data_IF_334835080496
#
_entry.id   IF_334835080496
#
_cell.length_a   1.000
_cell.length_b   1.000
_cell.length_c   1.000
_cell.angle_alpha   90.00
_cell.angle_beta   90.00
_cell.angle_gamma   90.00
#
_symmetry.space_group_name_H-M   'P 1'
#
loop_
_entity.id
_entity.type
_entity.pdbx_description
1 polymer ?
#
# COMPACT_ATOMS: atom_id res chain seq x y z
N UNK A 1 31.18 -14.51 -14.98
CA UNK A 1 30.68 -13.47 -15.68
C UNK A 1 28.72 -13.91 -15.70
N UNK A 2 28.28 -12.85 -15.66
CA UNK A 2 26.56 -13.34 -15.47
C UNK A 2 25.80 -12.42 -16.78
N UNK A 3 25.94 -12.89 -18.21
CA UNK A 3 24.77 -12.12 -18.61
C UNK A 3 23.10 -12.46 -18.92
N UNK A 4 23.26 -11.18 -18.53
CA UNK A 4 21.29 -10.99 -18.36
C UNK A 4 20.67 -10.81 -19.87
N UNK A 5 20.65 -11.06 -20.47
CA UNK A 5 19.82 -10.84 -21.83
C UNK A 5 18.60 -10.89 -21.74
N UNK A 6 17.70 -9.76 -21.70
CA UNK A 6 16.36 -9.71 -21.42
C UNK A 6 15.72 -9.20 -23.30
N UNK A 7 14.75 -9.72 -23.86
CA UNK A 7 14.00 -9.44 -24.89
C UNK A 7 12.76 -8.56 -24.57
N UNK A 8 12.97 -7.80 -24.40
CA UNK A 8 11.84 -6.68 -24.24
C UNK A 8 10.33 -7.00 -24.65
N UNK A 9 9.98 -8.11 -25.47
CA UNK A 9 8.80 -8.01 -26.09
C UNK A 9 8.42 -9.82 -25.14
N UNK A 10 8.86 -10.42 -24.29
CA UNK A 10 8.23 -11.69 -23.85
C UNK A 10 8.45 -10.67 -22.36
N UNK A 11 7.30 -11.36 -21.91
CA UNK A 11 7.00 -12.27 -20.40
C UNK A 11 7.50 -12.68 -19.49
N UNK A 12 8.35 -13.65 -20.40
CA UNK A 12 9.62 -14.82 -19.56
C UNK A 12 10.77 -14.41 -19.96
N UNK A 13 11.79 -14.15 -19.01
CA UNK A 13 13.14 -13.93 -18.55
C UNK A 13 13.55 -14.90 -18.57
N UNK A 14 14.55 -15.33 -19.57
CA UNK A 14 15.59 -16.47 -19.54
C UNK A 14 16.86 -16.07 -18.89
N UNK A 15 17.03 -16.98 -18.16
CA UNK A 15 18.73 -16.73 -17.28
C UNK A 15 19.45 -18.48 -18.20
N UNK A 16 20.60 -18.70 -18.60
CA UNK A 16 21.68 -19.60 -19.07
C UNK A 16 22.43 -19.80 -18.00
N UNK A 17 22.29 -20.94 -17.57
CA UNK A 17 23.84 -21.27 -15.93
C UNK A 17 24.39 -21.89 -17.31
N UNK A 18 25.69 -21.72 -17.45
CA UNK A 18 26.78 -22.62 -18.39
C UNK A 18 27.53 -23.45 -16.94
N UNK A 19 28.08 -24.14 -16.45
CA UNK A 19 28.36 -25.40 -16.20
C UNK A 19 29.98 -24.90 -16.62
N UNK A 20 31.35 -25.50 -16.03
CA UNK A 20 32.50 -25.48 -16.30
C UNK A 20 32.78 -26.09 -17.76
N UNK A 21 31.70 -27.16 -18.31
CA UNK A 21 31.86 -27.86 -18.83
C UNK A 21 31.19 -27.48 -20.08
N UNK A 22 30.61 -26.21 -20.27
CA UNK A 22 29.84 -25.36 -20.87
C UNK A 22 28.72 -26.28 -21.25
N UNK A 23 28.14 -26.78 -20.84
CA UNK A 23 26.90 -26.84 -21.16
C UNK A 23 25.64 -25.91 -20.60
N UNK A 24 24.78 -25.88 -21.58
CA UNK A 24 23.59 -25.33 -21.22
C UNK A 24 22.53 -25.75 -20.67
N UNK A 25 22.25 -25.33 -19.69
CA UNK A 25 21.29 -25.77 -18.21
C UNK A 25 20.60 -25.04 -19.02
N UNK A 26 18.82 -24.81 -19.97
CA UNK A 26 17.93 -24.12 -19.70
C UNK A 26 17.11 -24.02 -18.42
N UNK A 27 16.71 -23.29 -17.31
CA UNK A 27 15.81 -23.50 -16.50
C UNK A 27 14.89 -21.99 -16.45
N UNK A 28 13.81 -22.16 -16.35
CA UNK A 28 12.26 -21.38 -16.21
C UNK A 28 12.60 -20.65 -15.07
N UNK A 29 13.08 -19.17 -14.54
CA UNK A 29 13.24 -18.80 -13.55
C UNK A 29 11.82 -18.09 -13.45
N UNK A 30 11.13 -18.61 -12.74
CA UNK A 30 9.55 -17.90 -11.99
C UNK A 30 9.61 -17.46 -11.04
N UNK A 31 9.98 -15.92 -11.49
CA UNK A 31 9.41 -14.76 -10.31
C UNK A 31 7.69 -15.45 -9.72
N UNK A 32 7.53 -15.93 -9.15
CA UNK A 32 5.81 -15.73 -8.53
C UNK A 32 6.14 -14.33 -7.56
N UNK A 33 5.19 -13.45 -8.44
CA UNK A 33 5.00 -12.25 -7.43
C UNK A 33 4.14 -12.79 -6.22
N UNK A 34 5.14 -12.61 -5.67
CA UNK A 34 4.46 -13.09 -3.54
C UNK A 34 3.69 -11.58 -3.50
N UNK A 35 2.86 -11.79 -3.24
CA UNK A 35 1.66 -10.68 -2.37
C UNK A 35 2.43 -9.26 -2.03
N UNK A 36 2.65 -8.57 -2.10
CA UNK A 36 3.60 -7.37 -1.71
C UNK A 36 2.62 -6.99 -0.62
N UNK A 37 3.44 -6.47 0.19
CA UNK A 37 3.17 -5.39 1.52
C UNK A 37 3.89 -4.65 1.29
N UNK A 38 3.11 -3.11 1.11
CA UNK A 38 3.97 -1.79 1.29
C UNK A 38 3.01 -0.96 1.89
N UNK A 39 3.97 0.54 2.04
CA UNK A 39 3.49 1.48 3.41
C UNK A 39 4.18 2.63 3.03
N UNK A 40 3.63 3.63 3.41
CA UNK A 40 3.69 5.08 3.15
C UNK A 40 3.13 5.86 4.39
N UNK A 41 3.85 6.85 4.66
CA UNK A 41 3.05 7.80 6.19
C UNK A 41 3.88 9.23 5.23
N UNK A 42 2.73 9.80 5.95
CA UNK A 42 2.65 11.43 5.73
C UNK A 42 3.73 12.15 6.58
N UNK A 43 3.96 13.43 5.87
CA UNK A 43 4.78 13.85 6.84
C UNK A 43 4.00 14.73 7.97
N UNK A 44 4.68 15.06 9.14
CA UNK A 44 4.45 15.74 9.99
C UNK A 44 3.11 16.87 10.15
N UNK A 45 1.84 16.93 10.74
CA UNK A 45 0.79 18.00 10.55
C UNK A 45 0.85 18.17 12.30
N UNK A 46 1.22 19.80 12.50
CA UNK A 46 1.18 20.59 13.16
C UNK A 46 -0.68 20.77 13.92
N UNK A 47 -0.88 19.95 14.74
CA UNK A 47 -2.06 20.62 15.54
C UNK A 47 -2.27 22.26 16.51
N UNK A 48 -2.62 23.01 16.67
CA UNK A 48 -2.67 23.69 17.79
C UNK A 48 -3.03 23.53 18.93
N UNK A 49 -3.64 22.52 19.07
CA UNK A 49 -3.58 21.66 20.25
C UNK A 49 -4.04 20.23 20.42
N UNK A 50 -3.76 19.83 21.53
CA UNK A 50 -3.57 18.04 21.72
C UNK A 50 -4.75 17.38 21.12
N UNK A 51 -4.45 16.51 20.32
CA UNK A 51 -5.58 15.85 19.58
C UNK A 51 -5.49 14.14 20.10
N UNK A 52 -7.24 13.83 20.81
CA UNK A 52 -7.10 13.02 21.36
C UNK A 52 -8.33 11.74 20.12
N UNK A 53 -8.93 12.41 19.27
CA UNK A 53 -9.55 12.21 18.34
C UNK A 53 -9.12 12.36 17.19
N UNK A 54 -8.86 11.52 15.92
CA UNK A 54 -8.83 11.86 14.43
C UNK A 54 -10.33 10.73 13.59
N UNK A 55 -10.18 11.55 12.43
CA UNK A 55 -10.68 11.05 11.49
C UNK A 55 -9.88 10.81 10.09
N UNK A 56 -10.46 10.20 8.64
CA UNK A 56 -9.49 10.19 7.88
C UNK A 56 -10.67 9.75 6.54
N UNK A 57 -10.11 10.23 5.61
CA UNK A 57 -11.18 9.78 4.20
C UNK A 57 -10.05 9.55 3.62
N UNK A 58 -10.24 8.47 2.59
CA UNK A 58 -9.19 7.78 1.62
C UNK A 58 -9.83 7.99 0.23
N UNK A 59 -9.78 8.78 -1.04
CA UNK A 59 -10.13 7.68 -2.27
C UNK A 59 -8.84 6.90 -2.39
N UNK A 60 -9.69 6.15 -3.26
CA UNK A 60 -8.49 5.00 -4.09
C UNK A 60 -9.80 4.34 -5.12
N UNK A 61 -8.83 3.46 -6.25
CA UNK A 61 -9.41 3.12 -6.96
C UNK A 61 -8.46 1.33 -7.10
N UNK A 62 -9.77 0.47 -7.25
CA UNK A 62 -9.00 -0.73 -7.92
C UNK A 62 -8.86 -0.95 -9.63
N UNK A 63 -7.10 -0.63 -9.42
CA UNK A 63 -6.79 -0.50 -10.36
C UNK A 63 -6.93 -2.17 -11.52
N UNK A 64 -6.83 -3.44 -10.74
CA UNK A 64 -6.87 -4.69 -11.18
C UNK A 64 -7.17 -5.35 -9.46
N UNK A 65 -8.28 -6.33 -10.08
CA UNK A 65 -9.26 -6.65 -9.08
C UNK A 65 -10.08 -6.44 -8.14
N UNK A 66 -10.39 -6.67 -6.78
CA UNK A 66 -10.82 -5.92 -5.52
C UNK A 66 -9.89 -5.91 -4.67
N UNK A 67 -9.76 -4.93 -3.76
CA UNK A 67 -8.88 -4.69 -2.34
C UNK A 67 -10.24 -4.49 -1.50
N UNK A 68 -9.98 -5.14 -0.51
CA UNK A 68 -10.63 -5.48 0.80
C UNK A 68 -10.55 -4.55 1.96
N UNK A 69 -11.26 -3.79 2.17
CA UNK A 69 -10.67 -2.43 3.31
C UNK A 69 -10.43 -2.98 4.96
N UNK A 70 -9.58 -2.37 5.28
CA UNK A 70 -8.84 -3.35 6.37
C UNK A 70 -8.28 -4.26 6.64
N UNK A 71 -7.87 -4.70 5.53
CA UNK A 71 -7.33 -6.06 5.12
C UNK A 71 -6.63 -5.78 3.85
N UNK A 72 -7.03 -5.50 3.17
CA UNK A 72 -5.75 -5.43 1.75
C UNK A 72 -5.39 -3.49 1.60
N UNK A 73 -6.50 -2.79 1.86
CA UNK A 73 -6.21 -1.54 2.18
C UNK A 73 -6.20 -1.04 3.96
N UNK A 74 -4.99 -0.75 4.37
CA UNK A 74 -5.22 -0.01 5.88
C UNK A 74 -4.86 1.51 6.25
N UNK A 75 -5.26 1.81 6.50
CA UNK A 75 -4.71 3.26 7.42
C UNK A 75 -4.83 3.33 8.77
N UNK A 76 -3.71 3.88 9.50
CA UNK A 76 -3.60 4.09 10.67
C UNK A 76 -2.98 5.62 11.26
N UNK A 77 -3.94 5.98 12.17
CA UNK A 77 -3.81 7.56 12.32
C UNK A 77 -2.35 7.38 13.68
N UNK A 78 -1.71 8.68 13.91
CA UNK A 78 -1.01 8.86 15.05
C UNK A 78 -1.14 10.41 15.11
N UNK A 79 -0.89 10.59 16.72
CA UNK A 79 -0.80 11.82 17.43
C UNK A 79 0.37 12.02 17.57
N UNK A 80 1.49 11.19 17.90
CA UNK A 80 2.62 11.07 18.44
C UNK A 80 3.60 11.27 17.45
N UNK A 81 3.57 12.27 16.31
CA UNK A 81 4.54 11.65 15.64
C UNK A 81 5.45 10.66 15.15
N UNK A 82 3.94 9.45 15.15
CA UNK A 82 4.46 8.28 13.93
C UNK A 82 5.49 7.37 14.97
N UNK A 83 5.30 7.77 16.94
CA UNK A 83 5.97 6.98 17.27
C UNK A 83 4.65 5.55 17.29
N UNK A 84 3.91 6.31 17.76
CA UNK A 84 2.34 4.75 17.93
C UNK A 84 1.45 5.00 17.32
N UNK A 85 0.79 3.77 16.65
CA UNK A 85 -0.48 4.40 15.40
C UNK A 85 -1.64 3.42 15.66
N UNK A 86 -2.36 3.96 15.58
CA UNK A 86 -4.04 3.49 15.93
C UNK A 86 -4.35 3.25 14.30
N UNK A 87 -5.02 2.00 14.26
CA UNK A 87 -5.91 1.22 12.61
C UNK A 87 -6.86 1.79 13.02
N UNK A 88 -7.67 2.51 12.00
CA UNK A 88 -8.57 2.53 11.92
C UNK A 88 -9.58 1.90 11.12
N UNK A 89 -10.90 1.24 11.74
CA UNK A 89 -12.35 1.10 10.80
C UNK A 89 -12.34 1.61 9.21
N UNK A 90 -12.09 1.57 8.58
CA UNK A 90 -12.81 2.25 6.74
C UNK A 90 -14.30 1.77 7.03
N UNK A 91 -14.90 2.61 6.88
CA UNK A 91 -16.53 2.10 6.49
C UNK A 91 -16.41 2.66 4.64
N UNK A 92 -16.67 1.89 3.86
CA UNK A 92 -17.11 1.97 2.31
C UNK A 92 -18.56 3.45 2.54
N UNK A 93 -18.05 4.26 1.45
CA UNK A 93 -19.02 5.66 1.50
C UNK A 93 -19.41 5.44 -0.38
N UNK A 94 -20.33 5.77 -0.51
CA UNK A 94 -20.50 5.83 -2.27
C UNK A 94 -19.39 6.65 -2.82
N UNK A 95 -18.98 6.05 -4.35
CA UNK A 95 -18.18 6.16 -5.03
C UNK A 95 -18.17 8.37 -5.09
N UNK A 96 -16.67 8.29 -5.24
CA UNK A 96 -16.39 9.81 -5.14
C UNK A 96 -16.37 10.31 -6.51
N UNK A 97 -16.13 9.71 -7.87
CA UNK A 97 -16.03 9.42 -8.88
C UNK A 97 -16.74 8.26 -9.75
N UNK A 98 -16.97 8.08 -10.73
CA UNK A 98 -16.74 6.76 -11.48
C UNK A 98 -15.30 6.34 -11.65
N UNK A 99 -15.09 5.39 -11.15
CA UNK A 99 -13.99 4.39 -10.56
C UNK A 99 -13.40 5.01 -9.48
N UNK A 100 -13.38 5.77 -8.86
CA UNK A 100 -13.02 6.38 -7.76
C UNK A 100 -13.45 6.41 -6.20
N UNK A 101 -13.36 5.04 -5.87
CA UNK A 101 -14.11 4.39 -4.54
C UNK A 101 -13.06 5.61 -3.00
N UNK A 102 -14.91 5.93 -1.93
CA UNK A 102 -14.25 6.68 -0.67
C UNK A 102 -14.53 5.71 0.14
N UNK A 103 -13.99 5.65 0.73
CA UNK A 103 -14.01 5.38 2.57
C UNK A 103 -13.63 6.26 3.45
N UNK A 104 -14.13 5.86 4.29
CA UNK A 104 -13.72 6.97 5.56
C UNK A 104 -13.76 6.43 7.32
N UNK A 105 -13.43 6.76 8.09
CA UNK A 105 -13.48 6.60 9.36
C UNK A 105 -13.58 7.97 10.69
N UNK A 106 -14.74 7.91 11.10
CA UNK A 106 -14.79 9.30 11.92
C UNK A 106 -14.56 9.37 13.61
N UNK A 107 -14.16 10.16 14.39
CA UNK A 107 -13.98 10.11 15.09
C UNK A 107 -13.68 8.99 16.30
N UNK A 108 -12.11 8.84 15.43
CA UNK A 108 -11.27 7.31 15.69
C UNK A 108 -10.98 7.88 17.23
N UNK A 109 -10.90 7.28 18.29
CA UNK A 109 -10.09 7.62 19.65
C UNK A 109 -8.58 6.95 19.53
N UNK A 110 -7.68 7.96 19.66
CA UNK A 110 -6.06 8.08 19.22
C UNK A 110 -5.38 6.99 20.66
N UNK A 111 -4.37 6.45 20.91
CA UNK A 111 -4.07 5.86 21.67
C UNK A 111 -3.06 6.46 22.22
N UNK A 112 -2.24 7.37 21.58
CA UNK A 112 -1.75 8.42 22.58
C UNK A 112 -2.08 9.68 21.53
N UNK A 113 -1.97 11.01 22.71
CA UNK A 113 -2.39 11.97 22.23
C UNK A 113 -1.54 12.46 22.30
N UNK A 114 -1.45 13.96 21.44
CA UNK A 114 -0.81 14.60 20.66
C UNK A 114 -0.90 16.04 19.76
N UNK A 115 0.08 16.99 19.56
CA UNK A 115 0.00 17.64 18.54
C UNK A 115 0.48 17.41 16.96
N UNK A 116 1.59 16.57 16.94
CA UNK A 116 2.12 16.20 16.01
C UNK A 116 1.06 14.73 15.02
N UNK A 117 0.50 14.97 14.24
CA UNK A 117 -0.22 14.22 13.45
C UNK A 117 0.48 13.49 12.27
N UNK A 118 0.53 12.31 12.25
CA UNK A 118 0.48 11.63 11.12
C UNK A 118 -0.44 10.67 10.72
N UNK A 119 -0.41 10.24 9.47
CA UNK A 119 -1.14 8.93 8.76
C UNK A 119 -0.34 8.15 8.34
N UNK A 120 -0.66 6.81 8.15
CA UNK A 120 0.43 5.90 7.49
C UNK A 120 -0.97 5.58 6.93
N UNK A 121 -0.68 5.00 5.29
CA UNK A 121 -1.48 3.51 4.51
C UNK A 121 -0.55 2.61 4.43
N UNK A 122 -1.01 0.99 4.71
CA UNK A 122 -0.49 -0.20 4.04
C UNK A 122 -1.07 -0.65 3.30
N UNK A 123 -0.72 -1.18 2.23
CA UNK A 123 -0.92 -2.04 1.78
C UNK A 123 -0.62 -3.55 1.21
N UNK A 124 -1.51 -4.45 1.96
CA UNK A 124 -1.34 -5.58 2.23
C UNK A 124 -1.95 -6.78 0.79
N UNK A 125 -1.57 -7.58 0.52
CA UNK A 125 -1.97 -8.91 -0.62
C UNK A 125 -1.78 -8.29 -1.90
N UNK A 126 -0.94 -7.04 -2.77
CA UNK A 126 -0.79 -6.70 -3.78
C UNK A 126 -0.12 -7.94 -4.54
N UNK A 127 -0.64 -7.60 -5.99
CA UNK A 127 -0.07 -8.75 -6.53
C UNK A 127 0.08 -8.31 -8.17
N UNK A 128 1.24 -7.83 -8.94
CA UNK A 128 0.81 -7.26 -9.89
C UNK A 128 0.05 -7.87 -11.01
N UNK A 129 -1.24 -7.93 -11.68
CA UNK A 129 -1.84 -8.29 -12.59
C UNK A 129 -3.09 -9.01 -12.21
N UNK A 130 -3.18 -9.16 -10.73
CA UNK A 130 -4.53 -9.60 -9.92
C UNK A 130 -5.01 -9.03 -8.88
N UNK A 131 -3.85 -8.26 -8.53
CA UNK A 131 -4.78 -7.37 -7.11
C UNK A 131 -3.89 -5.94 -6.69
N UNK A 132 -4.55 -4.98 -7.49
CA UNK A 132 -3.33 -3.89 -7.60
C UNK A 132 -4.24 -2.88 -6.97
N UNK A 133 -4.16 -1.94 -6.10
CA UNK A 133 -4.87 -0.95 -5.13
C UNK A 133 -4.10 0.76 -5.54
N UNK A 134 -4.72 1.74 -6.09
CA UNK A 134 -3.80 2.99 -6.20
C UNK A 134 -4.85 3.78 -5.21
N UNK A 135 -3.94 4.38 -4.46
CA UNK A 135 -4.68 6.10 -3.20
C UNK A 135 -4.15 7.17 -4.02
N UNK A 136 -5.74 7.47 -4.17
CA UNK A 136 -5.60 9.18 -5.05
C UNK A 136 -5.41 9.97 -4.32
N UNK A 137 -6.02 9.87 -2.80
CA UNK A 137 -6.04 11.08 -1.80
C UNK A 137 -6.00 10.71 -0.78
N UNK A 138 -5.60 11.57 0.12
CA UNK A 138 -6.26 11.42 1.95
C UNK A 138 -6.13 12.60 2.38
N UNK A 139 -7.39 12.61 3.27
CA UNK A 139 -8.19 13.73 4.13
C UNK A 139 -7.67 13.48 5.18
N UNK A 140 -7.49 14.30 6.56
CA UNK A 140 -6.95 13.86 7.84
C UNK A 140 -8.00 15.34 8.49
N UNK A 141 -8.84 14.61 9.62
CA UNK A 141 -9.74 15.50 10.18
C UNK A 141 -9.01 15.40 12.23
N UNK A 142 -9.17 16.03 12.60
CA UNK A 142 -8.59 16.19 13.77
C UNK A 142 -9.04 17.91 14.16
#
# INVERSE_FOLDING_TARGET
MFLFGGNASSTTNYFSLRNSSGVNSSGTFQISAANATGSYQSVTINAAATTSKMGVVITYTDHVGTATLNTDLKVFLSADNGTNYTQVTLVAQPNFATGVKLAKANDVTISNTGTQLKYKVEFANQATGSKETRVNGVSLQY
#
